data_IF_618581688683
#
_entry.id   IF_618581688683
#
_cell.length_a   1.000
_cell.length_b   1.000
_cell.length_c   1.000
_cell.angle_alpha   90.00
_cell.angle_beta   90.00
_cell.angle_gamma   90.00
#
_symmetry.space_group_name_H-M   'P 1'
#
loop_
_entity.id
_entity.type
_entity.pdbx_description
1 polymer ?
#
# COMPACT_ATOMS: atom_id res chain seq x y z
N UNK A 1 -7.04 -16.68 31.96
CA UNK A 1 -6.23 -16.07 30.77
C UNK A 1 -7.12 -16.01 29.50
N UNK A 2 -7.81 -15.06 28.62
CA UNK A 2 -8.69 -15.22 28.01
C UNK A 2 -7.64 -15.11 26.59
N UNK A 3 -7.21 -16.15 25.80
CA UNK A 3 -6.34 -16.54 25.00
C UNK A 3 -6.21 -15.04 24.11
N UNK A 4 -4.76 -14.87 23.43
CA UNK A 4 -4.68 -13.36 22.79
C UNK A 4 -5.37 -13.94 21.87
N UNK A 5 -5.69 -15.28 20.77
CA UNK A 5 -6.52 -15.14 19.96
C UNK A 5 -8.65 -14.86 20.13
N UNK A 6 -8.53 -14.82 21.32
CA UNK A 6 -10.09 -14.28 21.31
C UNK A 6 -10.37 -12.93 21.32
N UNK A 7 -9.29 -12.01 21.35
CA UNK A 7 -9.34 -10.81 21.47
C UNK A 7 -8.81 -10.36 19.69
N UNK A 8 -8.79 -11.25 19.07
CA UNK A 8 -8.82 -10.96 17.28
C UNK A 8 -10.20 -11.25 17.03
N UNK A 9 -11.38 -11.84 18.17
CA UNK A 9 -12.50 -12.39 17.56
C UNK A 9 -13.53 -10.96 17.01
N UNK A 10 -13.41 -9.96 17.45
CA UNK A 10 -13.85 -9.06 17.28
C UNK A 10 -13.63 -8.36 15.89
N UNK A 11 -12.15 -8.13 15.54
CA UNK A 11 -11.59 -7.61 14.41
C UNK A 11 -11.48 -8.77 12.74
N UNK A 12 -12.01 -10.43 13.09
CA UNK A 12 -12.80 -10.79 12.47
C UNK A 12 -14.14 -10.03 12.14
N UNK A 13 -14.92 -10.38 13.01
CA UNK A 13 -16.26 -9.79 12.76
C UNK A 13 -16.54 -8.54 12.19
N UNK A 14 -15.28 -7.86 12.66
CA UNK A 14 -15.74 -6.44 11.67
C UNK A 14 -15.13 -6.45 10.49
N UNK A 15 -14.40 -7.15 10.27
CA UNK A 15 -13.85 -7.47 8.28
C UNK A 15 -14.73 -8.23 8.05
N UNK A 16 -15.56 -9.29 8.68
CA UNK A 16 -16.63 -10.23 7.72
C UNK A 16 -17.80 -9.26 7.58
N UNK A 17 -18.24 -7.98 8.36
CA UNK A 17 -19.30 -7.11 8.26
C UNK A 17 -18.73 -6.42 6.93
N UNK A 18 -17.49 -5.62 7.70
CA UNK A 18 -17.54 -4.91 5.88
C UNK A 18 -17.54 -5.47 4.84
N UNK A 19 -17.06 -6.77 4.37
CA UNK A 19 -16.76 -7.59 3.33
C UNK A 19 -18.65 -7.85 3.18
N UNK A 20 -19.16 -8.42 4.12
CA UNK A 20 -20.88 -8.02 3.55
C UNK A 20 -21.29 -6.57 3.41
N UNK A 21 -21.45 -6.06 4.17
CA UNK A 21 -22.13 -4.36 3.57
C UNK A 21 -21.53 -3.93 2.12
N UNK A 22 -19.99 -4.72 1.88
CA UNK A 22 -19.83 -4.08 0.48
C UNK A 22 -20.44 -5.07 -0.64
N UNK A 23 -20.42 -6.14 -0.83
CA UNK A 23 -20.80 -7.26 -0.96
C UNK A 23 -22.12 -6.89 -1.48
N UNK A 24 -23.02 -6.62 0.20
CA UNK A 24 -24.48 -6.22 -0.52
C UNK A 24 -24.86 -5.32 -1.19
N UNK A 25 -23.84 -3.66 -0.46
CA UNK A 25 -23.85 -2.80 -1.85
C UNK A 25 -23.63 -2.84 -3.11
N UNK A 26 -22.66 -3.88 -3.57
CA UNK A 26 -22.33 -4.22 -4.77
C UNK A 26 -23.29 -5.09 -5.32
N UNK A 27 -23.83 -5.75 -4.14
CA UNK A 27 -25.06 -6.70 -5.30
C UNK A 27 -26.74 -6.15 -5.32
N UNK A 28 -26.81 -5.13 -4.71
CA UNK A 28 -28.21 -4.69 -4.92
C UNK A 28 -27.96 -3.50 -5.60
N UNK A 29 -26.71 -3.18 -5.94
CA UNK A 29 -26.43 -2.35 -7.87
C UNK A 29 -26.55 -3.51 -8.41
N UNK A 30 -26.49 -4.62 -9.11
CA UNK A 30 -26.70 -5.26 -9.69
C UNK A 30 -27.77 -6.19 -9.23
N UNK A 31 -29.07 -6.50 -8.65
CA UNK A 31 -30.08 -6.93 -9.10
C UNK A 31 -31.38 -5.64 -8.96
N UNK A 32 -31.01 -4.64 -8.08
CA UNK A 32 -32.11 -3.51 -8.23
C UNK A 32 -31.45 -2.16 -9.27
N UNK A 33 -30.10 -2.09 -9.57
CA UNK A 33 -30.04 -1.05 -10.59
C UNK A 33 -30.90 -1.56 -12.36
N UNK A 34 -31.21 -0.55 -13.16
CA UNK A 34 -31.73 -1.10 -13.70
C UNK A 34 -30.37 -0.79 -14.92
N UNK A 35 -30.38 -2.26 -15.85
CA UNK A 35 -29.16 -2.38 -16.63
C UNK A 35 -29.58 -2.29 -18.02
N UNK A 36 -28.97 -0.94 -18.61
CA UNK A 36 -29.28 -1.16 -20.23
C UNK A 36 -27.97 -0.96 -20.56
N UNK A 37 -27.09 -2.04 -20.97
CA UNK A 37 -25.91 -2.17 -21.44
C UNK A 37 -26.14 -1.95 -22.99
N UNK A 38 -25.23 -1.00 -23.60
CA UNK A 38 -25.68 -1.07 -25.02
C UNK A 38 -24.38 -0.12 -25.73
N UNK A 39 -23.91 -0.48 -27.45
CA UNK A 39 -22.74 -0.78 -27.75
C UNK A 39 -21.64 0.83 -27.16
N UNK A 40 -22.37 2.00 -26.71
CA UNK A 40 -21.44 2.99 -26.54
C UNK A 40 -21.46 3.11 -24.64
N UNK A 41 -22.56 2.40 -24.37
CA UNK A 41 -22.36 2.73 -23.18
C UNK A 41 -21.18 1.51 -22.07
N UNK A 42 -20.51 1.05 -23.34
CA UNK A 42 -19.77 -0.27 -22.82
C UNK A 42 -18.79 -0.45 -23.45
N UNK A 43 -18.28 1.00 -24.47
CA UNK A 43 -17.13 1.27 -25.43
C UNK A 43 -16.14 2.00 -23.80
N UNK A 44 -14.68 2.02 -23.88
CA UNK A 44 -14.12 2.94 -23.27
C UNK A 44 -14.54 4.39 -24.00
N UNK A 45 -13.97 4.84 -22.40
CA UNK A 45 -14.14 6.26 -22.71
C UNK A 45 -12.79 6.72 -23.05
N UNK A 46 -13.42 7.56 -24.49
CA UNK A 46 -12.22 8.14 -25.68
C UNK A 46 -12.63 9.40 -26.09
N UNK A 47 -13.66 10.53 -25.31
CA UNK A 47 -14.07 11.57 -25.38
C UNK A 47 -14.91 11.61 -26.97
N UNK A 48 -15.81 10.81 -27.03
CA UNK A 48 -16.52 10.16 -28.39
C UNK A 48 -16.13 9.63 -29.07
N UNK A 49 -14.76 9.29 -29.10
CA UNK A 49 -14.00 8.80 -30.70
C UNK A 49 -13.77 6.78 -30.03
N UNK A 50 -13.64 6.65 -31.02
CA UNK A 50 -12.98 4.87 -31.18
C UNK A 50 -11.62 5.02 -30.49
N UNK A 51 -11.39 3.75 -29.40
CA UNK A 51 -9.94 4.12 -28.62
C UNK A 51 -8.78 3.90 -29.61
N UNK A 52 -8.15 5.33 -29.48
CA UNK A 52 -6.71 4.93 -30.61
C UNK A 52 -5.56 3.84 -30.12
N UNK A 53 -5.31 2.81 -31.04
CA UNK A 53 -4.18 2.30 -30.47
C UNK A 53 -3.82 1.28 -29.87
N UNK A 54 -2.72 0.77 -29.50
CA UNK A 54 -2.75 -0.66 -28.23
C UNK A 54 -1.77 -0.03 -27.22
N UNK A 55 -2.77 -0.09 -26.61
CA UNK A 55 -2.42 0.45 -25.19
C UNK A 55 -1.05 -0.74 -23.88
N UNK A 56 -1.07 -1.33 -24.92
CA UNK A 56 0.63 -2.14 -24.43
C UNK A 56 2.14 -1.32 -24.32
N UNK A 57 1.74 -0.03 -23.83
CA UNK A 57 3.08 0.69 -23.82
C UNK A 57 3.49 0.34 -22.18
N UNK A 58 5.09 0.04 -22.12
CA UNK A 58 5.47 0.55 -21.27
C UNK A 58 6.01 1.40 -20.09
N UNK A 59 5.26 1.28 -19.24
CA UNK A 59 5.33 2.14 -17.84
C UNK A 59 6.26 3.12 -17.44
N UNK A 60 6.60 3.87 -17.14
CA UNK A 60 7.71 4.51 -16.49
C UNK A 60 8.31 3.52 -15.34
N UNK A 61 9.08 3.45 -15.33
CA UNK A 61 10.64 2.95 -14.77
C UNK A 61 10.18 3.48 -13.34
N UNK A 62 9.53 4.57 -13.45
CA UNK A 62 9.76 5.73 -12.04
C UNK A 62 8.93 4.96 -10.94
N UNK A 63 7.75 4.72 -11.29
CA UNK A 63 6.68 3.65 -10.44
C UNK A 63 7.59 2.35 -9.90
N UNK A 64 8.61 1.70 -10.28
CA UNK A 64 9.33 0.55 -9.72
C UNK A 64 10.34 1.17 -9.26
N UNK A 65 10.66 2.20 -8.98
CA UNK A 65 12.10 2.77 -7.96
C UNK A 65 11.53 3.64 -6.71
N UNK A 66 9.83 4.51 -6.98
CA UNK A 66 9.18 4.89 -5.64
C UNK A 66 8.81 3.41 -5.12
N UNK A 67 8.52 1.80 -5.60
CA UNK A 67 8.13 0.94 -5.38
C UNK A 67 8.58 0.16 -4.40
N UNK A 68 9.90 -0.17 -4.85
CA UNK A 68 11.43 -0.59 -4.41
C UNK A 68 11.58 0.22 -3.45
N UNK A 69 11.68 1.96 -2.82
CA UNK A 69 11.97 2.40 -2.30
C UNK A 69 10.89 2.42 -1.15
N UNK A 70 9.58 2.26 -1.04
CA UNK A 70 8.92 1.98 -0.43
C UNK A 70 8.90 0.72 0.44
N UNK A 71 9.02 -0.64 -0.15
CA UNK A 71 9.35 -1.38 0.42
C UNK A 71 10.69 -1.69 0.99
N UNK A 72 11.76 -1.30 1.51
CA UNK A 72 13.03 -0.80 2.15
C UNK A 72 12.26 -0.38 3.30
N UNK A 73 11.75 1.23 3.19
CA UNK A 73 11.12 2.06 3.96
C UNK A 73 10.26 1.37 5.04
N UNK A 74 8.84 0.18 4.29
CA UNK A 74 8.49 -0.58 4.78
C UNK A 74 9.45 -1.50 5.85
N UNK A 75 10.45 -2.02 5.60
CA UNK A 75 10.99 -3.08 6.09
C UNK A 75 11.68 -2.24 7.24
N UNK A 76 12.62 -0.90 7.01
CA UNK A 76 13.01 -0.17 8.22
C UNK A 76 12.25 0.16 9.45
N UNK A 77 10.84 0.72 9.17
CA UNK A 77 9.46 0.29 10.00
C UNK A 77 9.34 -0.64 11.24
N UNK A 78 9.25 -2.04 10.15
CA UNK A 78 9.10 -2.81 10.98
C UNK A 78 10.44 -3.65 11.71
N UNK A 79 11.42 -3.23 11.25
CA UNK A 79 12.37 -3.41 12.99
C UNK A 79 12.66 -2.20 13.30
N UNK A 80 11.90 -1.18 13.28
CA UNK A 80 11.80 0.28 14.15
C UNK A 80 10.86 0.17 15.58
N UNK A 81 9.88 -1.04 15.31
CA UNK A 81 8.92 -0.88 15.94
C UNK A 81 9.10 -2.21 17.39
N UNK A 82 9.92 -3.33 17.21
CA UNK A 82 10.37 -3.58 18.20
C UNK A 82 11.10 -3.15 18.82
N UNK A 83 12.34 -2.05 18.46
CA UNK A 83 13.16 -1.62 19.10
C UNK A 83 12.35 0.01 19.90
N UNK A 84 11.68 0.55 19.61
CA UNK A 84 10.76 1.32 20.39
C UNK A 84 10.38 0.75 21.42
N UNK A 85 9.36 -0.26 21.29
CA UNK A 85 8.89 -0.98 22.29
C UNK A 85 9.64 -1.30 23.32
N UNK A 86 10.69 -1.98 23.12
CA UNK A 86 12.11 -2.11 24.32
C UNK A 86 12.58 -1.38 24.35
N UNK A 87 13.06 -0.12 24.44
CA UNK A 87 13.46 1.01 24.67
C UNK A 87 14.22 1.02 25.74
N UNK A 88 13.49 1.07 26.78
CA UNK A 88 13.77 1.43 28.31
C UNK A 88 14.17 -0.05 28.59
N UNK A 89 14.30 -1.25 27.80
CA UNK A 89 15.51 -2.58 28.58
C UNK A 89 16.64 -2.61 27.88
N UNK A 90 16.53 -2.14 26.53
CA UNK A 90 18.11 -2.17 26.24
C UNK A 90 19.35 -1.42 25.71
N UNK A 91 19.29 -0.29 26.82
CA UNK A 91 20.14 0.32 27.19
C UNK A 91 21.20 1.26 25.99
N UNK A 92 22.04 1.79 26.52
CA UNK A 92 23.11 2.60 25.57
C UNK A 92 23.27 1.58 24.51
N UNK A 93 23.73 0.51 24.40
CA UNK A 93 23.99 -0.44 23.11
C UNK A 93 23.28 -0.60 22.05
N UNK A 94 22.13 -0.49 22.49
CA UNK A 94 20.95 -0.73 21.93
C UNK A 94 20.08 0.20 21.40
N UNK A 95 20.43 1.16 21.62
CA UNK A 95 19.72 3.02 21.11
C UNK A 95 21.11 2.73 20.23
N UNK A 96 21.92 2.87 20.38
CA UNK A 96 23.12 3.08 19.12
C UNK A 96 23.28 2.37 18.30
N UNK A 97 23.22 0.86 18.69
CA UNK A 97 22.99 0.18 17.34
C UNK A 97 21.72 0.39 16.14
N UNK A 98 21.09 1.01 16.78
CA UNK A 98 19.77 1.25 15.81
C UNK A 98 19.53 2.54 15.43
N UNK A 99 20.50 3.38 16.23
CA UNK A 99 21.07 4.93 15.50
C UNK A 99 22.21 4.94 14.24
N UNK A 100 23.07 3.45 14.10
CA UNK A 100 23.82 3.25 12.83
C UNK A 100 23.08 2.77 11.98
N UNK A 101 21.99 1.61 12.15
CA UNK A 101 20.89 1.29 11.56
C UNK A 101 20.20 2.05 10.41
N UNK A 102 19.65 3.15 11.19
CA UNK A 102 19.01 4.06 10.77
C UNK A 102 20.26 5.01 10.01
N UNK A 103 21.02 5.77 10.73
CA UNK A 103 22.28 6.30 10.17
C UNK A 103 22.53 5.62 8.12
N UNK A 104 22.91 4.84 8.49
CA UNK A 104 23.10 3.76 7.19
C UNK A 104 22.05 3.54 6.13
N UNK A 105 20.62 3.58 6.23
CA UNK A 105 19.73 3.85 5.10
C UNK A 105 19.34 5.39 5.22
N UNK A 106 19.18 6.14 6.08
CA UNK A 106 19.21 7.54 5.76
C UNK A 106 19.88 7.96 4.98
N UNK A 107 21.19 7.90 5.06
CA UNK A 107 22.20 7.59 3.73
C UNK A 107 22.19 7.02 2.27
N UNK A 108 21.12 6.28 2.31
CA UNK A 108 20.71 5.59 1.34
C UNK A 108 20.23 6.27 0.52
N UNK A 109 18.98 6.28 1.32
CA UNK A 109 17.36 7.44 1.05
C UNK A 109 18.35 8.90 0.00
N UNK A 110 19.40 9.63 0.61
CA UNK A 110 20.05 10.82 0.77
C UNK A 110 20.78 10.84 -0.68
N UNK A 111 21.06 9.45 -0.86
CA UNK A 111 21.94 8.96 -1.97
C UNK A 111 21.14 9.15 -3.30
N UNK A 112 19.67 8.37 -3.30
CA UNK A 112 18.77 7.89 -4.42
C UNK A 112 18.15 9.64 -4.20
N UNK A 113 17.45 10.15 -3.44
CA UNK A 113 16.98 11.55 -3.69
C UNK A 113 17.98 12.64 -4.69
N UNK A 114 19.49 12.86 -4.12
CA UNK A 114 20.24 13.39 -4.95
C UNK A 114 20.98 12.74 -6.11
N UNK A 115 20.44 11.24 -6.79
CA UNK A 115 20.04 10.66 -8.00
C UNK A 115 18.80 11.46 -8.66
N UNK A 116 18.50 12.25 -7.96
CA UNK A 116 16.69 12.18 -8.96
C UNK A 116 15.85 11.40 -8.57
N UNK A 117 15.87 9.82 -7.81
CA UNK A 117 15.27 8.71 -8.22
C UNK A 117 13.85 9.35 -7.80
N UNK A 118 13.48 10.28 -7.50
CA UNK A 118 12.15 10.47 -6.79
C UNK A 118 11.79 11.79 -7.80
N UNK A 119 11.99 12.57 -8.95
CA UNK A 119 11.83 13.82 -9.72
C UNK A 119 10.91 12.90 -10.57
N UNK A 120 9.52 13.95 -10.47
CA UNK A 120 8.39 13.50 -11.53
C UNK A 120 8.41 14.37 -12.44
N UNK A 121 9.00 15.16 -12.75
CA UNK A 121 9.59 15.98 -13.99
C UNK A 121 9.99 15.48 -15.38
#
# INVERSE_FOLDING_TARGET
>A
MHSVIADYFPVLIFGAIAVVIAGAMLGSSLLFGWQKPYSEKTSAYECGFEPFDDTRRRFDVRFYLVAILFIIFDLEVAFLFPWAVSLSRIGWFGFLSMMGFLAVLTVGFIYEWCKGALEWD
#
